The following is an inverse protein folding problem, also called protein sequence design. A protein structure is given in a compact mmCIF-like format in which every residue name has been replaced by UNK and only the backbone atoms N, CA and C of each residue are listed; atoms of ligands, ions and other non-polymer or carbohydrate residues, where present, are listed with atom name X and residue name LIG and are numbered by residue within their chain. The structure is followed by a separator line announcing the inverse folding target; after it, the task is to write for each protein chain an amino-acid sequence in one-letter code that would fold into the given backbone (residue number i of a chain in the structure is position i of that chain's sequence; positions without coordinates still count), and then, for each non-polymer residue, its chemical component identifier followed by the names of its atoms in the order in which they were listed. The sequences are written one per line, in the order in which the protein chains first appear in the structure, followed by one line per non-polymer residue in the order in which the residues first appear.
data_IF_341377520471
#
_entry.id   IF_341377520471
#
_cell.length_a   1.000
_cell.length_b   1.000
_cell.length_c   1.000
_cell.angle_alpha   90.00
_cell.angle_beta   90.00
_cell.angle_gamma   90.00
#
_symmetry.space_group_name_H-M   'P 1'
#
loop_
_entity.id
_entity.type
_entity.pdbx_description
1 polymer ?
#
# COMPACT_ATOMS: atom_id res chain seq x y z
N UNK A 1 11.38 7.86 25.43
CA UNK A 1 11.06 7.45 23.85
C UNK A 1 10.23 6.65 23.92
N UNK A 2 9.01 7.06 23.06
CA UNK A 2 7.82 6.18 22.56
C UNK A 2 8.06 6.77 20.95
N UNK A 3 8.97 5.10 20.71
CA UNK A 3 8.83 4.93 19.25
C UNK A 3 7.93 3.82 19.10
N UNK A 4 6.49 4.97 18.78
CA UNK A 4 5.35 4.15 17.95
C UNK A 4 5.55 3.51 16.81
N UNK A 5 5.59 2.04 17.48
CA UNK A 5 5.86 0.88 16.36
C UNK A 5 4.66 0.80 15.88
N UNK A 6 4.19 1.97 14.72
CA UNK A 6 2.96 2.19 13.87
C UNK A 6 3.27 0.96 12.77
N UNK A 7 4.13 0.18 12.64
CA UNK A 7 3.99 -1.62 11.78
C UNK A 7 3.22 -1.91 12.75
N UNK A 8 3.31 -2.14 14.32
CA UNK A 8 2.18 -3.08 14.73
C UNK A 8 0.74 -2.44 14.41
N UNK A 9 0.41 -1.58 14.36
CA UNK A 9 -0.78 -0.68 14.60
C UNK A 9 -1.58 -1.20 12.94
N UNK A 10 -0.48 -0.70 12.19
CA UNK A 10 -0.82 -1.16 10.76
C UNK A 10 -0.68 -2.63 10.64
N UNK A 11 -0.23 -3.46 10.81
CA UNK A 11 -0.23 -5.17 10.76
C UNK A 11 -1.48 -5.58 11.54
N UNK A 12 -2.31 -5.03 12.87
CA UNK A 12 -3.32 -5.04 13.64
C UNK A 12 -4.76 -5.00 12.54
N UNK A 13 -4.16 -3.69 12.08
CA UNK A 13 -5.60 -2.84 11.54
C UNK A 13 -5.75 -3.41 9.76
N UNK A 14 -4.72 -3.73 9.50
CA UNK A 14 -4.35 -4.68 8.04
C UNK A 14 -5.22 -5.97 8.33
N UNK A 15 -5.22 -7.28 9.61
CA UNK A 15 -5.50 -8.29 9.60
C UNK A 15 -6.75 -7.98 10.14
N UNK A 16 -7.57 -6.89 10.73
CA UNK A 16 -8.69 -6.95 11.29
C UNK A 16 -9.37 -6.51 9.69
N UNK A 17 -9.19 -6.63 8.79
CA UNK A 17 -9.46 -6.02 7.45
C UNK A 17 -10.22 -4.67 7.31
N UNK A 18 -9.84 -3.81 7.99
CA UNK A 18 -10.07 -2.43 8.02
C UNK A 18 -9.25 -1.51 6.92
N UNK A 19 -8.19 -2.38 6.33
CA UNK A 19 -7.41 -1.25 5.43
C UNK A 19 -8.15 -1.99 4.40
N UNK A 20 -8.39 -3.06 3.96
CA UNK A 20 -9.26 -3.42 2.94
C UNK A 20 -10.70 -3.27 3.06
N UNK A 21 -11.08 -2.89 3.51
CA UNK A 21 -13.12 -1.97 3.30
C UNK A 21 -12.47 -0.42 3.24
N UNK A 22 -11.54 -0.28 3.60
CA UNK A 22 -11.14 1.53 2.94
C UNK A 22 -10.60 1.53 1.84
N UNK A 23 -9.25 0.45 1.30
CA UNK A 23 -9.10 0.44 -0.03
C UNK A 23 -10.74 0.09 -1.28
N UNK A 24 -11.10 -0.80 -0.77
CA UNK A 24 -12.72 -1.25 -1.48
C UNK A 24 -12.98 0.31 -1.64
N UNK A 25 -13.82 0.93 -0.78
CA UNK A 25 -14.41 2.54 -0.36
C UNK A 25 -13.82 3.36 -1.33
N UNK A 26 -11.92 3.28 -1.24
CA UNK A 26 -12.08 4.45 -1.85
C UNK A 26 -11.89 4.76 -3.56
N UNK A 27 -11.46 2.91 -3.81
CA UNK A 27 -11.68 2.30 -5.53
C UNK A 27 -12.89 2.68 -5.38
N UNK A 28 -14.42 2.45 -5.68
CA UNK A 28 -15.47 2.17 -5.87
C UNK A 28 -15.75 4.08 -5.59
N UNK A 29 -15.51 4.84 -4.82
CA UNK A 29 -15.85 6.14 -5.05
C UNK A 29 -15.24 7.05 -5.88
N UNK A 30 -14.01 6.82 -6.04
CA UNK A 30 -13.22 7.37 -7.12
C UNK A 30 -13.14 6.44 -8.20
N UNK A 31 -13.20 5.35 -8.63
CA UNK A 31 -13.96 4.74 -9.99
C UNK A 31 -12.32 4.26 -10.28
N UNK A 32 -11.31 4.35 -9.46
CA UNK A 32 -10.26 4.06 -9.84
C UNK A 32 -9.65 2.90 -9.28
N UNK A 33 -8.56 1.91 -9.70
CA UNK A 33 -7.63 1.23 -8.63
C UNK A 33 -6.97 1.68 -7.43
N UNK A 34 -6.91 0.72 -6.48
CA UNK A 34 -6.18 1.42 -5.66
C UNK A 34 -5.08 0.45 -5.54
N UNK A 35 -3.85 1.29 -5.81
CA UNK A 35 -2.75 0.76 -5.79
C UNK A 35 -1.84 -0.07 -4.34
N UNK A 36 -1.17 -1.24 -4.18
CA UNK A 36 -0.46 -1.44 -3.04
C UNK A 36 0.81 -1.99 -3.40
N UNK A 37 1.70 -0.91 -3.27
CA UNK A 37 3.16 -1.20 -3.91
C UNK A 37 4.24 -1.28 -2.46
N UNK A 38 4.48 -2.58 -2.04
CA UNK A 38 5.68 -3.29 -1.56
C UNK A 38 7.36 -2.50 -2.15
N UNK A 39 7.99 -2.40 -1.24
CA UNK A 39 9.31 -2.56 -1.59
C UNK A 39 10.29 -2.86 -0.50
N UNK A 40 11.43 -3.77 -0.42
CA UNK A 40 12.11 -4.42 0.24
C UNK A 40 13.91 -3.84 0.11
N UNK A 41 14.34 -3.88 1.22
CA UNK A 41 15.41 -3.39 1.58
C UNK A 41 16.29 -4.25 2.14
N UNK A 42 17.47 -4.65 2.12
CA UNK A 42 17.94 -4.70 3.37
C UNK A 42 18.84 -3.96 4.30
N UNK A 43 18.89 -5.07 6.09
CA UNK A 43 18.53 -4.02 7.11
C UNK A 43 20.17 -3.31 6.80
N UNK A 44 20.93 -3.71 6.76
CA UNK A 44 21.88 -2.85 7.02
C UNK A 44 22.38 -1.58 6.28
N UNK A 45 21.18 -1.30 5.67
CA UNK A 45 20.88 0.26 4.44
C UNK A 45 19.65 0.71 5.52
N UNK A 46 19.77 1.42 6.42
CA UNK A 46 18.72 2.10 7.15
C UNK A 46 18.21 3.24 6.24
N UNK A 47 16.76 3.13 5.75
CA UNK A 47 16.60 4.40 5.02
C UNK A 47 15.79 5.23 5.59
N UNK A 48 15.82 6.55 5.44
CA UNK A 48 15.03 7.76 6.02
C UNK A 48 13.82 7.81 4.38
N UNK A 49 13.00 7.63 5.47
CA UNK A 49 11.50 8.14 4.36
C UNK A 49 11.89 9.35 3.80
N UNK A 50 11.67 9.73 2.74
CA UNK A 50 11.65 10.92 2.02
C UNK A 50 13.29 11.53 1.24
N UNK A 51 14.52 10.58 2.07
CA UNK A 51 16.27 11.10 1.20
C UNK A 51 15.93 9.75 -0.02
N UNK A 52 17.24 9.96 -0.75
CA UNK A 52 17.29 8.83 -1.67
C UNK A 52 17.10 7.88 -1.84
N UNK A 53 15.84 7.08 -1.76
CA UNK A 53 15.79 5.88 -2.04
C UNK A 53 16.94 5.32 -2.77
N UNK A 54 16.86 4.13 -1.86
CA UNK A 54 18.39 3.11 -2.63
C UNK A 54 17.09 2.39 -3.76
N UNK A 55 18.23 1.65 -4.58
CA UNK A 55 17.59 0.74 -5.27
C UNK A 55 16.72 -0.42 -4.31
N UNK A 56 15.75 -0.78 -4.53
CA UNK A 56 15.06 -1.56 -3.88
C UNK A 56 15.49 -3.03 -4.22
N UNK A 57 16.13 -4.28 -3.47
CA UNK A 57 16.57 -5.54 -3.60
C UNK A 57 15.00 -6.44 -4.45
N UNK A 58 14.06 -5.82 -3.71
CA UNK A 58 12.64 -6.78 -4.35
C UNK A 58 11.91 -5.93 -4.59
N UNK A 59 10.45 -5.89 -5.67
CA UNK A 59 9.25 -5.08 -5.31
C UNK A 59 8.05 -5.80 -5.81
N UNK A 60 6.82 -5.24 -5.44
CA UNK A 60 5.48 -6.23 -5.31
C UNK A 60 5.02 -5.06 -5.58
N UNK A 61 3.78 -5.44 -6.81
CA UNK A 61 2.62 -3.91 -6.90
C UNK A 61 1.37 -5.15 -7.05
N UNK A 62 0.28 -4.77 -6.25
CA UNK A 62 -1.05 -5.31 -6.10
C UNK A 62 -1.91 -4.25 -6.18
N UNK A 63 -3.17 -4.42 -6.92
CA UNK A 63 -4.27 -3.44 -7.25
C UNK A 63 -5.38 -4.30 -7.08
N UNK A 64 -6.54 -2.84 -6.58
CA UNK A 64 -7.58 -3.94 -6.64
C UNK A 64 -8.44 -2.23 -7.41
N UNK A 65 -9.13 -3.45 -8.69
CA UNK A 65 -10.00 -2.64 -9.23
C UNK A 65 -11.42 -2.69 -8.88
N UNK A 66 -12.30 -1.81 -9.26
CA UNK A 66 -13.62 -1.31 -8.89
C UNK A 66 -14.27 -2.31 -9.00
N UNK A 67 -13.98 -3.25 -10.20
CA UNK A 67 -15.04 -4.24 -9.94
C UNK A 67 -14.44 -5.72 -9.19
N UNK A 68 -13.07 -5.45 -9.00
CA UNK A 68 -12.70 -7.03 -8.14
C UNK A 68 -12.87 -6.88 -6.80
N UNK A 69 -13.41 -7.88 -6.07
CA UNK A 69 -12.80 -8.43 -4.58
C UNK A 69 -11.36 -8.42 -4.11
N UNK A 70 -10.80 -9.10 -4.93
CA UNK A 70 -9.47 -9.41 -4.63
C UNK A 70 -8.13 -8.69 -5.36
N UNK A 71 -7.27 -8.69 -3.99
CA UNK A 71 -6.26 -7.98 -5.31
C UNK A 71 -5.91 -8.96 -6.24
N UNK A 72 -5.21 -8.17 -7.28
CA UNK A 72 -4.08 -8.97 -8.30
C UNK A 72 -3.12 -8.28 -8.56
N UNK A 73 -1.78 -9.43 -8.79
CA UNK A 73 -0.44 -8.60 -9.16
C UNK A 73 -0.29 -8.12 -10.31
N UNK A 74 0.23 -6.93 -10.36
CA UNK A 74 0.50 -6.67 -11.54
C UNK A 74 2.24 -6.47 -11.90
N UNK A 75 2.98 -6.18 -10.30
CA UNK A 75 4.54 -6.91 -10.77
C UNK A 75 4.94 -7.65 -9.32
N UNK A 76 5.08 -9.13 -10.31
CA UNK A 76 5.37 -10.12 -8.94
C UNK A 76 6.81 -9.62 -8.12
N UNK A 77 6.93 -9.70 -6.86
CA UNK A 77 8.28 -9.91 -6.41
C UNK A 77 9.05 -11.06 -6.61
N UNK A 78 9.97 -11.52 -6.85
CA UNK A 78 11.10 -12.32 -7.36
C UNK A 78 11.98 -13.02 -6.26
N UNK A 79 11.82 -12.17 -5.44
CA UNK A 79 12.85 -12.50 -4.43
C UNK A 79 12.09 -12.85 -2.80
N UNK A 80 12.53 -11.36 -1.75
CA UNK A 80 11.99 -12.16 -0.74
C UNK A 80 10.11 -11.57 -0.17
N UNK A 81 9.67 -10.79 -1.23
CA UNK A 81 8.40 -10.75 -1.67
C UNK A 81 7.49 -11.31 -2.11
N UNK A 82 8.72 -12.52 -3.04
CA UNK A 82 7.76 -13.26 -3.96
C UNK A 82 6.28 -14.70 -3.16
N UNK A 83 7.04 -14.54 -1.74
CA UNK A 83 5.37 -15.19 -1.06
C UNK A 83 4.16 -14.48 -0.67
N UNK A 84 4.45 -13.18 -1.00
CA UNK A 84 2.89 -12.03 -1.14
C UNK A 84 2.34 -12.51 -2.24
N UNK A 85 2.81 -12.54 -3.58
CA UNK A 85 2.08 -13.05 -4.82
C UNK A 85 1.08 -13.07 -4.87
N UNK A 86 0.61 -14.19 -3.69
CA UNK A 86 -0.36 -15.28 -3.77
C UNK A 86 -1.58 -14.39 -2.95
N UNK A 87 -1.38 -13.31 -2.17
CA UNK A 87 -2.05 -12.13 -1.54
C UNK A 87 -3.78 -12.02 -2.52
N UNK A 88 -4.51 -12.30 -2.06
CA UNK A 88 -5.68 -12.00 -2.51
C UNK A 88 -6.42 -10.64 -1.61
N UNK A 89 -6.15 -10.48 -0.49
CA UNK A 89 -6.36 -8.92 0.15
C UNK A 89 -5.38 -8.68 1.32
N UNK A 90 -5.34 -7.47 1.93
CA UNK A 90 -4.05 -6.70 2.47
C UNK A 90 -3.93 -7.65 3.91
N UNK A 91 -5.51 -7.92 4.68
CA UNK A 91 -5.35 -8.87 6.11
C UNK A 91 -3.93 -10.18 5.53
N UNK A 92 -4.27 -10.37 4.16
CA UNK A 92 -3.29 -12.05 4.07
C UNK A 92 -2.05 -11.63 3.96
N UNK A 93 -1.54 -10.55 3.46
CA UNK A 93 -0.53 -9.79 3.23
C UNK A 93 0.10 -9.59 4.78
N UNK A 94 -0.67 -9.18 5.54
CA UNK A 94 -0.05 -8.80 6.72
C UNK A 94 0.40 -10.27 7.68
N UNK A 95 -0.39 -11.43 7.74
CA UNK A 95 -0.24 -12.78 7.98
C UNK A 95 1.10 -12.99 7.49
N UNK A 96 1.04 -12.96 6.10
CA UNK A 96 2.20 -12.92 5.39
C UNK A 96 3.67 -12.98 5.85
N UNK A 97 3.16 -11.33 6.23
CA UNK A 97 4.46 -10.51 6.72
C UNK A 97 4.78 -10.72 8.07
N UNK A 98 4.17 -11.35 9.12
CA UNK A 98 4.34 -11.54 10.68
C UNK A 98 4.34 -12.78 10.61
N UNK A 99 4.20 -13.94 9.91
CA UNK A 99 4.77 -15.21 10.12
C UNK A 99 6.22 -15.51 9.92
N UNK A 100 6.83 -15.07 8.84
CA UNK A 100 7.66 -15.09 7.95
C UNK A 100 8.93 -14.35 8.86
N UNK A 101 9.75 -15.13 9.33
CA UNK A 101 11.30 -14.66 10.45
C UNK A 101 11.66 -13.92 8.99
N UNK A 102 11.80 -14.52 7.91
CA UNK A 102 12.76 -14.07 7.00
C UNK A 102 12.71 -12.03 6.61
N UNK A 103 11.27 -11.77 7.08
CA UNK A 103 11.15 -10.34 6.80
C UNK A 103 11.57 -9.04 7.84
N UNK A 104 12.27 -10.09 9.02
CA UNK A 104 12.88 -9.34 9.79
C UNK A 104 14.14 -8.81 9.86
N UNK A 105 14.31 -9.03 8.35
CA UNK A 105 15.96 -8.64 7.93
C UNK A 105 16.27 -8.12 7.01
N UNK A 106 14.64 -7.21 6.66
CA UNK A 106 14.95 -6.46 5.55
C UNK A 106 13.65 -4.83 6.26
N UNK A 107 14.16 -3.93 5.84
CA UNK A 107 12.97 -2.81 5.31
C UNK A 107 11.98 -2.62 4.30
N UNK A 108 11.16 -3.08 4.75
CA UNK A 108 9.56 -3.09 3.71
C UNK A 108 8.75 -1.62 3.91
N UNK A 109 8.91 -0.91 3.05
CA UNK A 109 8.08 0.43 2.53
C UNK A 109 6.97 -0.15 2.14
N UNK A 110 5.63 -0.01 2.74
CA UNK A 110 4.35 -0.51 2.11
C UNK A 110 3.64 1.34 1.88
N UNK A 111 3.38 1.17 0.43
CA UNK A 111 2.48 2.11 -0.18
C UNK A 111 1.04 1.76 -0.36
N UNK A 112 0.13 2.64 -0.06
CA UNK A 112 -1.79 2.33 -0.38
C UNK A 112 -1.68 3.66 -0.93
N UNK A 113 -2.47 3.65 -1.87
CA UNK A 113 -2.99 4.75 -2.13
C UNK A 113 -3.54 4.96 -3.91
N UNK A 114 -4.08 5.91 -4.49
CA UNK A 114 -4.71 5.57 -5.95
C UNK A 114 -3.55 6.62 -6.66
N UNK A 115 -3.05 6.01 -8.05
CA UNK A 115 -2.16 6.97 -8.76
C UNK A 115 -3.42 8.34 -9.65
N UNK A 116 -2.99 9.09 -9.26
CA UNK A 116 -3.74 10.08 -9.68
C UNK A 116 -2.53 10.59 -10.90
N UNK A 117 -3.25 10.63 -12.36
CA UNK A 117 -3.11 11.57 -13.53
C UNK A 117 -3.75 12.84 -14.18
N UNK A 118 -2.80 13.30 -13.92
CA UNK A 118 -3.05 14.77 -14.18
C UNK A 118 -3.63 15.29 -15.68
N UNK A 119 -4.50 15.45 -16.48
CA UNK A 119 -4.97 15.29 -17.27
C UNK A 119 -4.50 16.98 -17.61
N UNK A 120 -4.04 16.94 -18.97
CA UNK A 120 -3.95 18.19 -19.77
C UNK A 120 -5.11 19.24 -19.86
N UNK A 121 -5.39 20.51 -19.85
CA UNK A 121 -5.89 21.24 -20.68
C UNK A 121 -7.50 21.17 -20.49
N UNK A 122 -7.72 19.82 -20.93
CA UNK A 122 -9.53 20.09 -20.92
C UNK A 122 -9.99 19.48 -19.64
N UNK A 123 -10.77 20.45 -19.22
CA UNK A 123 -11.24 20.53 -18.01
C UNK A 123 -12.32 19.53 -16.89
N UNK A 124 -13.14 19.00 -18.11
CA UNK A 124 -14.42 17.96 -18.06
C UNK A 124 -14.35 17.10 -17.05
N UNK A 125 -12.77 16.40 -16.99
CA UNK A 125 -12.60 15.42 -15.96
C UNK A 125 -11.26 15.64 -14.75
N UNK A 126 -11.27 16.38 -14.64
CA UNK A 126 -10.18 16.51 -13.68
C UNK A 126 -10.86 17.07 -11.93
N UNK A 127 -10.63 15.99 -10.96
CA UNK A 127 -10.71 16.25 -9.51
C UNK A 127 -9.82 17.54 -9.16
N UNK A 128 -11.49 18.26 -8.32
CA UNK A 128 -10.89 19.33 -7.79
C UNK A 128 -9.82 18.78 -6.59
N UNK A 129 -9.30 19.59 -5.65
CA UNK A 129 -8.11 19.29 -4.50
C UNK A 129 -9.33 18.96 -3.40
N UNK A 130 -10.44 19.80 -3.61
CA UNK A 130 -11.23 18.98 -2.44
C UNK A 130 -12.30 17.42 -2.28
N UNK A 131 -12.32 17.50 -4.18
CA UNK A 131 -12.42 15.92 -4.50
C UNK A 131 -11.51 14.91 -3.89
N UNK A 132 -10.46 15.14 -4.39
CA UNK A 132 -8.68 14.13 -4.28
C UNK A 132 -8.71 14.24 -2.55
N UNK A 133 -8.76 14.80 -1.81
CA UNK A 133 -9.10 15.17 -0.41
C UNK A 133 -9.70 14.34 -0.21
N UNK A 134 -11.54 14.48 -0.35
CA UNK A 134 -12.72 13.95 0.19
C UNK A 134 -12.48 12.21 -0.20
N UNK A 135 -12.43 12.05 -1.46
CA UNK A 135 -12.63 11.05 -1.73
C UNK A 135 -11.34 9.99 -1.92
N UNK A 136 -10.15 10.66 -1.89
CA UNK A 136 -8.76 9.68 -2.17
C UNK A 136 -8.08 9.90 -1.03
N UNK A 137 -7.79 10.48 -0.08
CA UNK A 137 -6.87 10.76 1.11
C UNK A 137 -7.60 10.44 2.49
N UNK A 138 -8.74 11.57 2.78
CA UNK A 138 -9.82 11.55 4.12
C UNK A 138 -9.97 10.24 4.22
N UNK A 139 -10.29 8.81 3.62
CA UNK A 139 -10.43 8.00 4.20
C UNK A 139 -9.69 6.86 4.51
N UNK A 140 -7.99 7.76 4.71
CA UNK A 140 -6.73 6.60 5.10
C UNK A 140 -6.65 7.37 6.43
N UNK A 141 -7.11 8.55 7.10
CA UNK A 141 -6.49 9.27 8.35
C UNK A 141 -6.80 7.96 9.20
N UNK A 142 -7.65 7.28 9.80
CA UNK A 142 -7.70 6.56 10.54
C UNK A 142 -6.31 5.60 10.76
N UNK A 143 -5.32 5.33 9.47
CA UNK A 143 -4.03 4.62 9.62
C UNK A 143 -3.19 5.42 9.91
N UNK A 144 -2.61 6.90 9.63
CA UNK A 144 -2.20 7.78 9.39
C UNK A 144 -2.23 8.41 11.43
N UNK A 145 -0.72 8.16 11.68
CA UNK A 145 -0.37 8.67 13.14
C UNK A 145 1.05 9.22 13.41
#
# INVERSE_FOLDING_TARGET
MTERWYWHDFLKQSKSGAVDDVARSVSINLGCPVTILLKAYEFNRIHEPDKESGVPVDSLELRLDTNKEDLYTVLKGSKILKPLNVSHNVAEMANILEEKKEFSFFWIDVMIGVLLRYKGIKQDDEWGAEEIWHKALKPWLPFVH
#
